data_IF_990609717011
#
_entry.id   IF_990609717011
#
_cell.length_a   1.000
_cell.length_b   1.000
_cell.length_c   1.000
_cell.angle_alpha   90.00
_cell.angle_beta   90.00
_cell.angle_gamma   90.00
#
_symmetry.space_group_name_H-M   'P 1'
#
loop_
_entity.id
_entity.type
_entity.pdbx_description
1 polymer ?
#
# COMPACT_ATOMS: atom_id res chain seq x y z
N UNK A 1 -2.26 14.13 38.81
CA UNK A 1 -2.21 15.33 37.48
C UNK A 1 -2.01 14.69 36.08
N UNK A 2 -1.40 14.09 36.39
CA UNK A 2 -0.27 13.51 35.08
C UNK A 2 -1.61 11.95 34.36
N UNK A 3 -2.03 11.73 34.91
CA UNK A 3 -3.42 10.97 34.12
C UNK A 3 -4.62 11.25 32.98
N UNK A 4 -4.68 12.52 33.49
CA UNK A 4 -5.59 13.15 32.46
C UNK A 4 -5.37 13.50 31.68
N UNK A 5 -3.93 13.45 31.23
CA UNK A 5 -3.43 14.11 30.15
C UNK A 5 -2.89 13.32 28.53
N UNK A 6 -2.97 12.02 29.40
CA UNK A 6 -2.33 10.87 28.39
C UNK A 6 -4.09 10.12 27.58
N UNK A 7 -4.95 10.17 28.83
CA UNK A 7 -6.14 9.88 28.30
C UNK A 7 -6.83 10.76 26.93
N UNK A 8 -6.42 12.40 27.45
CA UNK A 8 -7.24 13.20 26.33
C UNK A 8 -6.44 13.18 25.05
N UNK A 9 -4.78 12.82 24.79
CA UNK A 9 -4.50 12.41 24.02
C UNK A 9 -4.48 10.84 23.33
N UNK A 10 -4.94 10.37 24.05
CA UNK A 10 -5.75 8.58 23.19
C UNK A 10 -6.70 9.24 22.55
N UNK A 11 -7.99 9.66 23.34
CA UNK A 11 -9.05 10.24 22.82
C UNK A 11 -9.04 11.39 21.14
N UNK A 12 -7.70 12.11 21.06
CA UNK A 12 -7.27 12.78 20.19
C UNK A 12 -7.47 11.81 19.12
N UNK A 13 -6.44 11.31 19.53
CA UNK A 13 -5.30 10.32 18.02
C UNK A 13 -6.99 9.46 17.59
N UNK A 14 -7.95 8.84 18.16
CA UNK A 14 -8.56 7.81 18.25
C UNK A 14 -10.20 8.84 16.73
N UNK A 15 -10.44 10.12 17.41
CA UNK A 15 -11.24 10.76 16.51
C UNK A 15 -10.63 11.29 15.00
N UNK A 16 -9.17 11.52 15.25
CA UNK A 16 -8.39 11.80 13.67
C UNK A 16 -8.54 10.73 13.05
N UNK A 17 -8.09 9.12 13.71
CA UNK A 17 -8.30 7.91 12.70
C UNK A 17 -9.63 7.65 12.23
N UNK A 18 -10.92 7.96 12.99
CA UNK A 18 -12.37 8.18 12.29
C UNK A 18 -12.69 8.70 11.52
N UNK A 19 -11.83 10.07 11.12
CA UNK A 19 -12.49 11.27 9.98
C UNK A 19 -11.37 10.38 8.86
N UNK A 20 -10.44 10.25 9.17
CA UNK A 20 -9.49 9.72 7.69
C UNK A 20 -10.01 8.41 7.68
N UNK A 21 -10.68 7.56 8.32
CA UNK A 21 -11.38 5.89 7.56
C UNK A 21 -12.57 6.44 7.06
N UNK A 22 -13.21 7.64 6.94
CA UNK A 22 -14.69 7.89 6.64
C UNK A 22 -14.40 9.05 5.77
N UNK A 23 -12.90 9.78 5.24
CA UNK A 23 -12.97 10.74 3.76
C UNK A 23 -13.34 10.27 2.94
N UNK A 24 -13.28 8.89 2.57
CA UNK A 24 -13.61 8.86 1.12
C UNK A 24 -15.23 8.59 0.73
N UNK A 25 -16.32 7.97 2.18
CA UNK A 25 -17.27 8.29 2.24
C UNK A 25 -18.15 9.69 2.26
N UNK A 26 -17.48 10.59 3.22
CA UNK A 26 -18.12 11.76 3.02
C UNK A 26 -17.82 12.71 1.48
N UNK A 27 -16.67 12.30 1.11
CA UNK A 27 -16.42 13.00 0.02
C UNK A 27 -17.53 12.56 -0.93
N UNK A 28 -17.95 11.35 -0.96
CA UNK A 28 -18.62 10.96 -2.42
C UNK A 28 -20.26 10.93 -2.03
N UNK A 29 -20.09 11.11 -0.64
CA UNK A 29 -21.99 11.91 -0.34
C UNK A 29 -22.15 12.94 -0.60
N UNK A 30 -20.91 14.16 -0.48
CA UNK A 30 -20.63 15.68 -0.60
C UNK A 30 -20.95 15.64 -2.40
N UNK A 31 -20.67 14.90 -3.11
CA UNK A 31 -20.53 14.61 -4.62
C UNK A 31 -21.68 13.98 -5.33
N UNK A 32 -22.51 13.28 -4.55
CA UNK A 32 -24.27 12.94 -4.46
C UNK A 32 -25.32 14.00 -4.11
N UNK A 33 -24.49 14.71 -3.03
CA UNK A 33 -25.50 15.46 -3.05
C UNK A 33 -25.71 16.66 -3.57
N UNK A 34 -24.45 17.26 -4.21
CA UNK A 34 -23.99 18.31 -5.35
C UNK A 34 -25.08 17.85 -6.73
N UNK A 35 -24.99 16.27 -7.00
CA UNK A 35 -25.35 15.70 -8.43
C UNK A 35 -27.23 15.84 -7.70
N UNK A 36 -27.88 15.53 -6.66
CA UNK A 36 -28.63 15.64 -6.75
C UNK A 36 -29.33 16.84 -6.67
N UNK A 37 -28.63 18.40 -6.22
CA UNK A 37 -29.26 19.39 -6.57
C UNK A 37 -29.17 19.72 -7.82
N UNK A 38 -28.13 18.96 -8.85
CA UNK A 38 -28.53 19.24 -10.36
C UNK A 38 -29.85 18.11 -10.65
N UNK A 39 -29.89 17.12 -10.31
CA UNK A 39 -31.21 16.73 -10.24
C UNK A 39 -32.46 16.87 -10.57
N UNK A 40 -32.69 18.14 -9.34
CA UNK A 40 -33.51 18.51 -8.95
C UNK A 40 -33.35 19.98 -9.92
N UNK A 41 -32.80 20.75 -10.50
CA UNK A 41 -32.70 21.88 -11.04
C UNK A 41 -33.21 21.09 -12.44
N UNK A 42 -32.81 19.61 -13.21
CA UNK A 42 -33.25 19.62 -14.43
C UNK A 42 -34.66 19.20 -14.28
N UNK A 43 -35.22 17.95 -13.29
CA UNK A 43 -36.77 18.15 -13.06
C UNK A 43 -37.25 19.51 -13.03
N UNK A 44 -37.08 20.30 -12.42
CA UNK A 44 -37.96 21.66 -12.68
C UNK A 44 -37.82 22.53 -13.91
N UNK A 45 -36.80 22.34 -14.51
CA UNK A 45 -37.13 22.80 -15.83
C UNK A 45 -37.04 21.80 -17.17
N UNK A 46 -38.00 20.43 -16.90
CA UNK A 46 -38.37 20.11 -17.73
C UNK A 46 -37.23 19.06 -18.47
N UNK A 47 -36.51 18.60 -18.47
CA UNK A 47 -35.16 18.53 -19.26
C UNK A 47 -35.00 17.06 -19.34
N UNK A 48 -35.72 16.32 -18.17
CA UNK A 48 -36.25 14.90 -18.25
C UNK A 48 -36.54 14.07 -19.35
N UNK A 49 -36.23 13.30 -20.27
CA UNK A 49 -36.24 12.96 -21.25
C UNK A 49 -36.18 11.55 -21.78
N UNK A 50 -35.40 11.28 -20.45
CA UNK A 50 -35.11 9.31 -20.43
C UNK A 50 -36.11 8.72 -19.89
N UNK A 51 -36.90 7.55 -20.37
CA UNK A 51 -37.78 7.01 -19.71
C UNK A 51 -37.08 5.39 -19.16
N UNK A 52 -37.33 4.82 -17.99
CA UNK A 52 -36.56 3.54 -17.19
C UNK A 52 -37.11 2.65 -18.70
N UNK A 53 -36.63 2.31 -19.15
CA UNK A 53 -36.89 0.86 -19.69
C UNK A 53 -36.06 -0.30 -19.77
N UNK A 54 -36.11 -1.44 -20.14
CA UNK A 54 -35.48 -2.62 -20.15
C UNK A 54 -33.85 -2.47 -20.79
N UNK A 55 -34.17 -1.34 -21.64
CA UNK A 55 -33.06 -1.96 -22.20
C UNK A 55 -32.07 -0.97 -21.74
N UNK A 56 -32.25 0.11 -20.64
CA UNK A 56 -31.46 1.14 -19.76
C UNK A 56 -31.14 0.50 -18.66
N UNK A 57 -32.43 -0.24 -17.68
CA UNK A 57 -32.04 -1.60 -16.63
C UNK A 57 -30.72 -2.11 -17.08
N UNK A 58 -30.94 -3.00 -18.12
CA UNK A 58 -29.75 -3.82 -18.80
C UNK A 58 -28.27 -3.22 -18.60
N UNK A 59 -28.47 -2.24 -19.32
CA UNK A 59 -27.45 -0.95 -19.55
C UNK A 59 -26.89 -0.92 -17.95
N UNK A 60 -27.13 -0.96 -16.97
CA UNK A 60 -26.95 -0.32 -15.60
C UNK A 60 -26.44 -1.91 -15.43
N UNK A 61 -26.92 -2.76 -15.03
CA UNK A 61 -27.11 -3.85 -14.85
C UNK A 61 -25.48 -4.18 -15.39
N UNK A 62 -25.42 -3.90 -16.72
CA UNK A 62 -24.01 -4.94 -17.45
C UNK A 62 -22.91 -3.83 -16.76
N UNK A 63 -23.26 -2.57 -16.55
CA UNK A 63 -21.62 -1.62 -15.93
C UNK A 63 -21.64 -2.06 -14.68
N UNK A 64 -22.38 -2.47 -13.45
CA UNK A 64 -22.27 -3.10 -12.31
C UNK A 64 -21.81 -4.20 -12.52
N UNK A 65 -22.06 -5.57 -13.25
CA UNK A 65 -21.05 -6.54 -13.53
C UNK A 65 -19.65 -6.02 -13.95
N UNK A 66 -19.30 -5.11 -14.84
CA UNK A 66 -18.06 -5.28 -15.29
C UNK A 66 -17.33 -4.27 -14.57
N UNK A 67 -17.94 -3.11 -13.71
CA UNK A 67 -16.95 -2.73 -12.24
C UNK A 67 -17.28 -3.49 -11.61
N UNK A 68 -17.63 -4.34 -11.12
CA UNK A 68 -17.92 -5.41 -9.97
C UNK A 68 -16.89 -6.49 -10.45
N UNK A 69 -16.16 -6.94 -11.36
CA UNK A 69 -15.35 -7.64 -11.85
C UNK A 69 -13.86 -6.97 -11.98
N UNK A 70 -13.91 -5.52 -12.46
CA UNK A 70 -12.75 -5.00 -12.30
C UNK A 70 -12.11 -4.32 -10.69
N UNK A 71 -13.14 -4.34 -10.26
CA UNK A 71 -12.82 -4.05 -8.84
C UNK A 71 -12.28 -5.60 -7.92
N UNK A 72 -12.51 -7.04 -7.96
CA UNK A 72 -12.18 -7.86 -8.11
C UNK A 72 -10.89 -7.79 -8.30
N UNK A 73 -10.59 -7.83 -9.51
CA UNK A 73 -9.32 -7.90 -10.03
C UNK A 73 -8.58 -6.94 -9.44
N UNK A 74 -8.65 -5.84 -9.01
CA UNK A 74 -8.05 -4.61 -8.94
C UNK A 74 -7.69 -4.75 -7.24
N UNK A 75 -9.07 -5.71 -6.58
CA UNK A 75 -8.44 -5.68 -4.95
C UNK A 75 -7.45 -6.91 -4.38
N UNK A 76 -7.56 -8.15 -5.55
CA UNK A 76 -6.86 -8.76 -6.02
C UNK A 76 -5.21 -8.63 -5.86
N UNK A 77 -4.84 -7.36 -6.71
CA UNK A 77 -3.71 -6.93 -6.93
C UNK A 77 -3.17 -5.81 -5.45
N UNK A 78 -4.00 -5.35 -5.08
CA UNK A 78 -3.92 -4.62 -3.58
C UNK A 78 -3.64 -5.43 -2.75
N UNK A 79 -4.13 -6.93 -2.30
CA UNK A 79 -3.54 -7.86 -1.49
C UNK A 79 -2.58 -8.21 -1.71
N UNK A 80 -1.86 -8.65 -2.85
CA UNK A 80 -0.24 -8.71 -3.44
C UNK A 80 0.48 -7.74 -2.70
N UNK A 81 0.07 -6.30 -3.34
CA UNK A 81 0.88 -5.10 -2.92
C UNK A 81 0.82 -5.24 -1.50
N UNK A 82 -0.03 -5.81 -0.29
CA UNK A 82 0.53 -5.73 0.98
C UNK A 82 0.88 -6.78 1.71
N UNK A 83 1.48 -7.97 1.04
CA UNK A 83 2.05 -9.08 1.22
C UNK A 83 3.55 -8.83 1.07
N UNK A 84 3.85 -7.71 0.35
CA UNK A 84 5.39 -7.39 0.11
C UNK A 84 5.99 -7.28 1.15
N UNK A 85 5.39 -6.47 1.76
CA UNK A 85 6.23 -5.72 3.79
C UNK A 85 6.79 -6.95 4.29
N UNK A 86 5.99 -7.90 4.55
CA UNK A 86 5.67 -9.27 5.64
C UNK A 86 7.46 -10.09 4.81
N UNK A 87 7.06 -10.18 3.15
CA UNK A 87 7.92 -10.65 2.38
C UNK A 87 9.69 -10.59 2.47
N UNK A 88 9.42 -8.94 2.56
CA UNK A 88 11.24 -8.64 2.62
C UNK A 88 11.83 -8.46 4.24
N UNK A 89 10.56 -8.50 5.25
CA UNK A 89 10.91 -8.62 6.65
C UNK A 89 11.49 -9.54 6.76
N UNK A 90 10.65 -10.63 6.33
CA UNK A 90 10.85 -12.37 6.65
C UNK A 90 12.42 -12.64 5.79
N UNK A 91 12.73 -11.89 4.75
CA UNK A 91 13.63 -12.42 3.75
C UNK A 91 15.08 -11.66 4.46
N UNK A 92 14.87 -10.86 5.14
CA UNK A 92 16.12 -9.55 5.79
C UNK A 92 15.85 -10.78 7.35
N UNK A 93 15.16 -11.04 7.98
CA UNK A 93 14.76 -11.58 9.20
C UNK A 93 15.91 -13.21 9.15
N UNK A 94 15.68 -13.91 8.05
CA UNK A 94 16.24 -14.98 7.63
C UNK A 94 17.56 -14.88 7.20
N UNK A 95 18.50 -13.78 6.43
CA UNK A 95 19.69 -13.63 6.55
C UNK A 95 20.02 -12.84 7.63
N UNK A 96 19.93 -12.34 8.11
CA UNK A 96 20.38 -12.10 9.35
C UNK A 96 20.67 -13.27 10.59
N UNK A 97 19.20 -13.28 10.77
CA UNK A 97 19.44 -15.12 11.20
C UNK A 97 20.48 -16.20 11.01
N UNK A 98 20.52 -16.84 9.64
CA UNK A 98 21.92 -17.15 9.36
C UNK A 98 22.87 -16.64 9.60
N UNK A 99 23.55 -15.75 9.37
CA UNK A 99 24.49 -15.01 9.42
C UNK A 99 24.99 -14.82 11.14
N UNK A 100 24.01 -14.16 11.99
CA UNK A 100 23.68 -14.58 13.11
C UNK A 100 24.98 -15.84 13.68
N UNK A 101 24.05 -16.92 13.07
CA UNK A 101 24.47 -18.28 13.67
C UNK A 101 25.86 -18.58 13.54
N UNK A 102 26.82 -18.20 12.28
CA UNK A 102 27.40 -18.06 11.94
C UNK A 102 28.62 -17.15 12.45
N UNK A 103 28.32 -16.38 12.84
CA UNK A 103 29.05 -15.41 13.37
C UNK A 103 29.25 -15.53 15.02
N UNK A 104 28.56 -16.70 14.99
CA UNK A 104 28.89 -17.30 16.47
C UNK A 104 29.53 -18.44 16.82
N UNK A 105 30.00 -18.92 16.00
CA UNK A 105 30.45 -20.21 15.69
C UNK A 105 32.13 -19.36 15.16
N UNK A 106 32.21 -18.49 13.86
CA UNK A 106 33.10 -18.29 13.38
C UNK A 106 33.83 -16.56 13.86
N UNK A 107 34.78 -15.84 14.62
CA UNK A 107 34.48 -15.00 15.31
C UNK A 107 35.27 -13.93 14.22
N UNK A 108 35.77 -14.28 13.57
CA UNK A 108 36.46 -13.96 12.48
C UNK A 108 35.54 -12.80 11.08
N UNK A 109 34.31 -13.69 11.17
CA UNK A 109 33.09 -12.59 10.29
C UNK A 109 32.82 -11.55 11.52
N UNK A 110 33.01 -10.62 10.54
CA UNK A 110 32.22 -9.10 10.96
C UNK A 110 30.55 -9.01 10.30
N UNK A 111 29.67 -9.87 11.23
CA UNK A 111 28.37 -9.09 11.51
C UNK A 111 28.12 -7.90 11.09
N UNK A 112 28.51 -7.05 11.80
CA UNK A 112 27.86 -5.97 12.00
C UNK A 112 28.17 -5.37 10.52
N UNK A 113 28.96 -5.45 9.68
CA UNK A 113 28.86 -4.57 7.66
C UNK A 113 27.71 -4.97 7.20
N UNK A 114 26.65 -7.13 7.75
CA UNK A 114 26.28 -7.18 7.17
C UNK A 114 24.92 -6.05 7.99
N UNK A 115 24.56 -6.42 8.74
CA UNK A 115 23.40 -5.48 9.80
C UNK A 115 23.37 -3.85 9.25
N UNK A 116 24.60 -3.45 8.52
CA UNK A 116 24.56 -1.65 8.47
C UNK A 116 23.92 -2.05 7.08
N UNK A 117 24.40 -2.93 6.02
CA UNK A 117 24.02 -3.13 5.12
C UNK A 117 22.04 -3.35 4.24
N UNK A 118 21.90 -4.17 5.42
CA UNK A 118 20.39 -4.68 5.41
C UNK A 118 19.78 -3.48 6.00
N UNK A 119 20.34 -2.69 7.35
CA UNK A 119 18.80 -1.17 7.88
C UNK A 119 19.33 -0.60 6.55
N UNK A 120 20.56 0.30 5.82
CA UNK A 120 20.72 0.65 4.84
C UNK A 120 19.78 0.77 3.82
N UNK A 121 19.47 -0.57 3.43
CA UNK A 121 18.45 -1.20 2.15
C UNK A 121 17.06 -0.62 2.73
N UNK A 122 16.84 -1.26 4.12
CA UNK A 122 15.52 -0.52 4.90
C UNK A 122 15.66 0.78 4.45
N UNK A 123 16.33 1.71 5.00
CA UNK A 123 15.94 3.56 5.07
C UNK A 123 15.65 3.68 3.11
N UNK A 124 16.68 3.26 2.04
CA UNK A 124 16.88 3.47 0.94
C UNK A 124 15.46 2.90 0.79
N UNK A 125 14.77 2.00 0.53
CA UNK A 125 13.45 1.49 0.71
C UNK A 125 12.56 2.45 1.04
N UNK A 126 12.38 2.57 2.40
CA UNK A 126 11.51 3.48 2.92
C UNK A 126 11.46 5.18 1.96
N UNK A 127 13.06 5.58 1.87
CA UNK A 127 12.69 7.02 0.68
C UNK A 127 12.40 7.00 -0.31
N UNK A 128 12.52 5.88 -0.88
CA UNK A 128 12.42 5.84 -2.26
C UNK A 128 10.37 5.77 -2.34
N UNK A 129 9.94 4.81 -1.06
CA UNK A 129 8.77 5.18 -1.02
C UNK A 129 7.38 6.37 -0.26
N UNK A 130 8.65 7.23 -0.16
CA UNK A 130 8.06 8.32 0.41
C UNK A 130 7.72 9.40 -0.98
N UNK A 131 8.99 9.01 -1.94
CA UNK A 131 9.25 10.16 -3.03
C UNK A 131 8.52 9.00 -4.48
N UNK A 132 6.79 8.75 -3.95
CA UNK A 132 6.25 8.22 -4.71
C UNK A 132 6.11 8.25 -5.96
N UNK A 133 6.71 9.50 -6.54
CA UNK A 133 6.76 10.03 -8.58
C UNK A 133 8.20 10.12 -8.97
N UNK A 134 9.52 10.03 -8.05
CA UNK A 134 10.65 10.12 -8.57
C UNK A 134 11.42 8.82 -8.49
N UNK A 135 10.97 8.53 -10.37
CA UNK A 135 11.64 7.31 -10.70
C UNK A 135 13.61 6.93 -10.39
N UNK A 136 13.83 7.73 -9.66
CA UNK A 136 15.27 7.31 -9.77
C UNK A 136 15.96 6.60 -8.21
N UNK A 137 15.07 6.45 -7.57
CA UNK A 137 15.15 6.20 -5.86
C UNK A 137 15.13 4.41 -5.80
N UNK A 138 14.73 3.76 -6.57
CA UNK A 138 14.89 2.37 -6.55
C UNK A 138 16.43 1.55 -6.74
N UNK A 139 17.04 2.04 -7.93
CA UNK A 139 18.33 1.58 -7.99
C UNK A 139 18.87 1.87 -6.93
N UNK A 140 19.47 2.91 -6.22
CA UNK A 140 19.81 3.10 -5.44
C UNK A 140 19.97 1.58 -3.93
N UNK A 141 18.70 1.11 -4.17
CA UNK A 141 18.08 0.37 -2.98
C UNK A 141 18.46 -0.99 -3.71
N UNK A 142 18.47 -1.46 -4.82
CA UNK A 142 19.29 -2.72 -5.27
C UNK A 142 20.73 -3.05 -5.56
N UNK A 143 21.53 -1.58 -5.40
CA UNK A 143 22.41 -1.11 -5.25
C UNK A 143 23.55 -1.45 -3.77
N UNK A 144 22.53 -1.22 -3.07
CA UNK A 144 22.98 -1.58 -1.66
C UNK A 144 23.08 -2.81 -1.30
N UNK A 145 21.47 -3.34 -1.80
CA UNK A 145 21.23 -4.68 -1.38
C UNK A 145 22.25 -5.92 -1.97
N UNK A 146 22.92 -5.71 -3.32
CA UNK A 146 24.26 -5.98 -3.44
C UNK A 146 25.16 -5.81 -2.94
N UNK A 147 25.72 -5.40 -1.95
CA UNK A 147 26.74 -4.93 -1.46
C UNK A 147 27.01 -6.52 -0.80
N UNK A 148 25.95 -6.99 -0.13
CA UNK A 148 25.84 -8.62 -0.21
C UNK A 148 26.51 -9.65 -0.48
N UNK A 149 26.36 -9.51 -2.03
CA UNK A 149 26.86 -10.67 -2.89
C UNK A 149 28.26 -10.35 -2.46
N UNK A 150 29.38 -10.09 -2.37
CA UNK A 150 30.67 -10.20 -2.22
C UNK A 150 30.80 -11.29 -0.66
N UNK A 151 30.36 -10.77 0.28
CA UNK A 151 30.41 -11.05 1.60
C UNK A 151 29.83 -12.52 1.38
N UNK A 152 28.58 -13.02 0.80
CA UNK A 152 28.39 -14.15 0.41
C UNK A 152 29.73 -15.05 0.03
N UNK A 153 30.38 -14.27 -1.11
CA UNK A 153 31.35 -15.51 -1.72
C UNK A 153 32.55 -15.56 -0.98
N UNK A 154 32.76 -15.08 0.18
CA UNK A 154 34.04 -14.86 1.48
C UNK A 154 33.40 -15.90 2.24
N UNK A 155 32.18 -15.98 2.31
CA UNK A 155 31.55 -16.99 3.77
C UNK A 155 31.86 -18.66 3.29
N UNK A 156 31.91 -19.07 2.27
CA UNK A 156 32.37 -20.33 1.95
C UNK A 156 33.88 -20.49 2.07
N UNK A 157 34.73 -19.49 1.65
CA UNK A 157 36.05 -19.58 2.49
C UNK A 157 36.53 -19.35 3.66
N UNK A 158 35.55 -19.03 4.39
CA UNK A 158 35.68 -18.82 5.83
C UNK A 158 35.22 -20.13 6.46
N UNK A 159 34.45 -20.96 5.89
CA UNK A 159 34.25 -22.22 6.44
C UNK A 159 32.50 -22.67 6.29
N UNK A 160 31.65 -21.56 6.00
CA UNK A 160 30.42 -21.64 5.90
C UNK A 160 30.06 -22.99 4.72
N UNK A 161 29.22 -23.81 5.09
CA UNK A 161 28.61 -24.87 4.42
C UNK A 161 28.35 -24.43 2.63
N UNK A 162 28.29 -24.87 1.66
CA UNK A 162 27.52 -24.37 0.35
C UNK A 162 26.06 -24.14 0.49
N UNK A 163 25.64 -25.28 1.28
CA UNK A 163 23.90 -24.94 1.70
C UNK A 163 23.46 -23.88 2.06
N UNK A 164 24.04 -23.63 3.03
CA UNK A 164 23.81 -22.05 3.76
C UNK A 164 24.05 -20.59 2.43
N UNK A 165 25.30 -20.97 2.04
CA UNK A 165 25.92 -19.79 1.20
C UNK A 165 24.47 -19.68 0.21
N UNK A 166 24.22 -20.69 -0.48
CA UNK A 166 22.96 -20.81 -1.38
C UNK A 166 21.67 -20.33 -0.93
N UNK A 167 21.57 -20.95 0.18
CA UNK A 167 19.97 -20.38 1.13
C UNK A 167 19.98 -18.20 0.68
N UNK A 168 21.53 -18.35 1.53
CA UNK A 168 21.68 -16.73 1.67
C UNK A 168 21.33 -15.80 0.12
N UNK A 169 21.78 -16.72 -0.92
CA UNK A 169 22.03 -16.23 -2.11
C UNK A 169 20.69 -16.27 -2.67
N UNK A 170 19.87 -17.09 -2.22
CA UNK A 170 18.41 -17.49 -2.50
C UNK A 170 17.61 -16.59 -2.16
N UNK A 171 17.74 -16.39 -0.97
CA UNK A 171 17.01 -15.34 -0.19
C UNK A 171 16.90 -13.88 -0.44
N UNK A 172 18.28 -13.67 -0.58
CA UNK A 172 18.71 -12.48 -1.73
C UNK A 172 17.88 -11.97 -2.42
N UNK A 173 17.75 -13.19 -3.40
CA UNK A 173 16.95 -13.02 -4.84
C UNK A 173 15.49 -13.21 -4.46
N UNK A 174 15.25 -13.27 -3.38
CA UNK A 174 13.67 -13.05 -3.31
C UNK A 174 13.03 -11.77 -2.58
N UNK A 175 14.40 -11.29 -1.82
CA UNK A 175 13.87 -9.97 -1.39
C UNK A 175 13.91 -8.83 -2.30
N UNK A 176 15.37 -9.47 -3.51
CA UNK A 176 15.01 -8.32 -5.10
C UNK A 176 14.02 -8.79 -5.35
N UNK A 177 13.30 -9.55 -5.69
CA UNK A 177 12.26 -9.32 -6.48
C UNK A 177 10.88 -8.49 -6.05
N UNK A 178 10.80 -8.64 -4.29
CA UNK A 178 9.69 -8.21 -3.64
C UNK A 178 10.13 -6.49 -4.00
N UNK A 179 11.14 -6.10 -4.25
CA UNK A 179 12.10 -5.10 -3.74
C UNK A 179 11.29 -4.50 -5.31
N UNK A 180 11.61 -5.37 -6.43
CA UNK A 180 11.55 -5.06 -7.58
C UNK A 180 9.66 -4.80 -7.74
N UNK A 181 8.75 -5.31 -7.81
CA UNK A 181 7.56 -5.63 -7.26
C UNK A 181 7.31 -4.07 -6.81
N UNK A 182 7.52 -3.90 -5.70
CA UNK A 182 6.92 -2.46 -5.15
C UNK A 182 7.04 -1.83 -6.66
N UNK A 183 8.53 -2.22 -6.89
CA UNK A 183 8.59 -0.58 -7.74
C UNK A 183 7.78 -0.57 -9.48
N UNK A 184 7.72 -1.71 -9.79
CA UNK A 184 6.46 -2.28 -10.91
C UNK A 184 5.26 -1.65 -10.32
N UNK A 185 4.72 -2.01 -8.97
CA UNK A 185 3.76 -1.80 -8.61
C UNK A 185 3.46 -0.18 -8.99
N UNK A 186 4.33 0.55 -8.44
CA UNK A 186 4.52 2.34 -8.08
C UNK A 186 4.44 2.73 -9.44
N UNK A 187 5.42 2.11 -10.45
CA UNK A 187 5.18 2.59 -11.84
C UNK A 187 4.50 2.18 -13.17
N UNK A 188 3.74 0.83 -13.01
CA UNK A 188 3.17 0.36 -14.20
C UNK A 188 1.78 0.95 -13.49
N UNK A 189 1.33 2.25 -13.99
CA UNK A 189 -0.60 2.13 -13.99
C UNK A 189 -0.98 1.01 -13.97
N UNK A 190 -2.13 0.56 -13.29
CA UNK A 190 -3.24 -0.60 -13.71
C UNK A 190 -3.79 0.00 -15.26
N UNK A 191 -3.84 -1.05 -16.09
CA UNK A 191 -3.74 -0.86 -17.43
C UNK A 191 -4.64 0.72 -17.95
N UNK A 192 -3.65 1.83 -18.83
CA UNK A 192 -4.89 3.26 -18.77
C UNK A 192 -6.16 3.16 -19.53
N UNK A 193 -5.96 1.68 -20.64
CA UNK A 193 -7.34 1.75 -21.23
C UNK A 193 -8.88 1.64 -19.88
N UNK A 194 -8.61 0.54 -18.59
CA UNK A 194 -9.30 0.31 -18.10
C UNK A 194 -9.62 1.08 -17.01
N UNK A 195 -9.34 2.09 -16.54
CA UNK A 195 -9.61 3.33 -15.72
C UNK A 195 -10.10 4.04 -16.59
N UNK A 196 -9.94 4.20 -18.00
CA UNK A 196 -10.96 5.14 -18.85
C UNK A 196 -12.06 4.37 -19.17
N UNK A 197 -12.55 3.25 -19.50
CA UNK A 197 -13.81 2.59 -19.05
C UNK A 197 -14.46 2.61 -18.17
N UNK A 198 -14.01 2.50 -17.12
CA UNK A 198 -14.76 2.92 -16.08
C UNK A 198 -14.69 4.47 -15.45
N UNK A 199 -14.24 4.63 -15.90
CA UNK A 199 -14.67 6.34 -15.71
C UNK A 199 -16.03 6.53 -16.55
N UNK A 200 -15.30 6.39 -17.87
CA UNK A 200 -16.58 6.27 -18.99
C UNK A 200 -17.96 5.45 -18.56
N UNK A 201 -17.95 4.76 -18.00
CA UNK A 201 -19.29 4.07 -17.80
C UNK A 201 -19.77 4.54 -16.64
N UNK A 202 -18.89 5.18 -15.77
CA UNK A 202 -19.50 5.73 -14.47
C UNK A 202 -20.09 7.11 -15.15
N UNK A 203 -19.38 7.87 -16.03
CA UNK A 203 -20.07 8.87 -16.01
C UNK A 203 -21.45 9.06 -17.28
N UNK A 204 -21.19 8.18 -17.85
CA UNK A 204 -22.69 7.82 -18.88
C UNK A 204 -23.87 7.56 -17.98
N UNK A 205 -23.70 6.38 -17.21
CA UNK A 205 -24.55 6.33 -16.35
C UNK A 205 -25.24 7.54 -15.33
N UNK A 206 -24.12 8.19 -14.91
CA UNK A 206 -24.27 9.02 -13.64
C UNK A 206 -25.18 10.27 -14.67
N UNK A 207 -25.05 10.42 -15.78
CA UNK A 207 -25.89 11.72 -16.95
C UNK A 207 -27.48 10.86 -17.29
N UNK A 208 -27.14 9.54 -17.66
CA UNK A 208 -28.27 8.81 -18.18
C UNK A 208 -29.06 9.14 -17.00
N UNK A 209 -29.08 9.10 -15.43
CA UNK A 209 -29.78 8.74 -14.44
C UNK A 209 -30.43 10.64 -14.42
N UNK A 210 -28.90 11.37 -14.20
CA UNK A 210 -30.06 12.90 -14.29
C UNK A 210 -30.91 13.25 -15.16
N UNK A 211 -30.87 12.76 -16.67
CA UNK A 211 -32.17 13.17 -17.45
C UNK A 211 -32.93 11.95 -17.35
N UNK A 212 -33.26 10.97 -16.58
CA UNK A 212 -34.07 10.02 -16.35
C UNK A 212 -35.25 10.82 -16.12
N UNK A 213 -36.85 10.64 -16.16
CA UNK A 213 -38.01 10.20 -15.97
C UNK A 213 -38.26 10.39 -14.62
N UNK A 214 -38.26 11.20 -14.09
CA UNK A 214 -39.28 11.15 -11.97
C UNK A 214 -40.13 11.61 -11.58
N UNK A 215 -41.07 10.19 -11.04
CA UNK A 215 -42.52 11.15 -10.73
C UNK A 215 -42.22 12.26 -9.29
N UNK A 216 -41.12 12.48 -9.20
CA UNK A 216 -40.79 13.64 -8.29
C UNK A 216 -41.33 13.12 -6.80
N UNK A 217 -41.17 11.94 -6.83
CA UNK A 217 -41.99 10.91 -5.41
C UNK A 217 -40.25 11.29 -4.69
N UNK A 218 -40.40 10.95 -3.18
CA UNK A 218 -39.14 10.48 -2.22
C UNK A 218 -38.24 9.12 -2.43
N UNK A 219 -39.41 8.05 -3.26
CA UNK A 219 -38.62 6.90 -3.46
C UNK A 219 -37.69 6.86 -4.78
N UNK A 220 -38.50 7.60 -5.46
CA UNK A 220 -37.85 7.86 -6.98
C UNK A 220 -36.06 8.73 -6.71
N UNK A 221 -35.81 9.94 -5.74
CA UNK A 221 -34.73 10.47 -5.45
C UNK A 221 -33.96 9.64 -4.56
N UNK A 222 -34.76 8.54 -3.51
CA UNK A 222 -33.68 8.07 -2.59
C UNK A 222 -32.90 6.78 -4.01
N UNK A 223 -34.08 6.22 -4.76
CA UNK A 223 -32.80 5.22 -5.60
C UNK A 223 -32.05 5.89 -6.20
N UNK A 224 -31.94 7.10 -7.08
CA UNK A 224 -31.22 8.10 -7.79
C UNK A 224 -29.73 8.31 -6.63
N UNK A 225 -30.28 8.92 -5.80
CA UNK A 225 -28.99 8.78 -4.63
C UNK A 225 -28.24 7.66 -4.26
N UNK A 226 -28.88 6.41 -3.77
CA UNK A 226 -28.39 5.10 -3.99
C UNK A 226 -27.47 4.32 -5.08
N UNK A 227 -28.24 4.92 -6.41
CA UNK A 227 -27.12 4.13 -7.53
C UNK A 227 -26.18 5.30 -7.45
N UNK A 228 -26.19 6.70 -7.99
CA UNK A 228 -25.60 7.27 -7.85
C UNK A 228 -24.08 7.35 -6.55
N UNK A 229 -24.73 7.20 -5.62
CA UNK A 229 -23.77 7.12 -4.55
C UNK A 229 -23.02 5.35 -5.09
N UNK A 230 -23.22 4.32 -5.43
CA UNK A 230 -22.86 3.21 -5.70
C UNK A 230 -21.71 3.42 -6.08
N UNK A 231 -21.93 3.92 -7.74
CA UNK A 231 -21.37 4.24 -8.99
C UNK A 231 -20.20 5.20 -8.47
N UNK A 232 -20.14 5.77 -7.81
CA UNK A 232 -18.90 7.04 -7.42
C UNK A 232 -18.44 6.33 -6.55
N UNK A 233 -18.77 5.68 -5.40
CA UNK A 233 -17.88 5.19 -4.46
C UNK A 233 -16.98 4.34 -5.14
N UNK A 234 -17.80 3.41 -5.87
CA UNK A 234 -16.77 2.17 -6.36
C UNK A 234 -15.75 3.10 -8.06
N UNK A 235 -16.07 4.01 -8.43
CA UNK A 235 -15.22 4.55 -9.17
C UNK A 235 -13.56 4.86 -8.31
N UNK A 236 -14.07 5.84 -7.12
CA UNK A 236 -13.54 6.51 -6.10
C UNK A 236 -12.64 5.39 -5.77
N UNK A 237 -13.17 3.99 -5.28
CA UNK A 237 -12.83 3.01 -4.48
C UNK A 237 -11.13 2.18 -5.61
N UNK A 238 -11.81 1.67 -7.00
CA UNK A 238 -11.01 1.59 -7.82
C UNK A 238 -9.26 2.48 -7.86
N UNK A 239 -9.52 4.26 -8.06
CA UNK A 239 -8.67 4.73 -8.03
C UNK A 239 -8.02 4.63 -6.75
N UNK A 240 -8.32 4.65 -5.93
CA UNK A 240 -8.04 4.26 -4.23
C UNK A 240 -6.97 3.36 -3.85
N UNK A 241 -7.77 1.99 -4.79
CA UNK A 241 -6.88 0.51 -5.37
C UNK A 241 -5.75 0.22 -5.96
N UNK A 242 -5.53 1.09 -7.01
CA UNK A 242 -4.95 1.47 -7.86
C UNK A 242 -3.42 2.09 -7.35
N UNK A 243 -3.41 2.60 -6.13
CA UNK A 243 -2.18 3.06 -5.75
C UNK A 243 -1.88 2.66 -4.82
N UNK A 244 -1.46 1.74 -4.16
CA UNK A 244 -1.28 0.98 -2.77
C UNK A 244 -0.22 1.66 -1.66
N UNK A 245 0.95 2.23 -2.52
CA UNK A 245 1.94 2.75 -1.94
C UNK A 245 2.10 4.58 -2.15
N UNK A 246 1.17 4.61 -2.33
CA UNK A 246 1.32 6.54 -3.03
C UNK A 246 0.99 7.39 -2.10
N UNK A 247 0.59 7.57 -0.74
CA UNK A 247 0.36 8.62 0.08
C UNK A 247 0.98 8.37 1.22
N UNK A 248 2.16 7.56 1.53
CA UNK A 248 3.13 7.75 2.63
C UNK A 248 2.16 7.47 4.07
N UNK A 249 2.74 7.57 5.16
CA UNK A 249 1.77 7.45 6.65
C UNK A 249 0.91 7.93 6.62
N UNK A 250 0.06 9.06 5.88
CA UNK A 250 -0.90 10.11 6.47
C UNK A 250 -2.42 8.80 5.86
N UNK A 251 -2.48 7.89 5.45
CA UNK A 251 -3.65 7.47 4.86
C UNK A 251 -4.04 5.94 5.51
N UNK A 252 -5.10 5.66 5.85
CA UNK A 252 -5.51 4.28 6.40
C UNK A 252 -5.52 3.04 5.51
N UNK A 253 -5.49 3.21 4.28
CA UNK A 253 -6.05 2.69 2.79
C UNK A 253 -4.97 2.34 2.02
N UNK A 254 -3.94 2.91 2.36
CA UNK A 254 -2.46 2.63 1.95
C UNK A 254 -1.54 1.57 2.88
N UNK A 255 -0.76 0.76 2.16
CA UNK A 255 -0.30 -0.74 2.58
C UNK A 255 0.62 -0.26 4.48
N UNK A 256 0.63 -1.16 4.75
CA UNK A 256 1.70 -0.28 6.46
C UNK A 256 2.33 -0.91 6.09
N UNK A 257 3.78 -0.29 7.12
CA UNK A 257 4.80 -0.58 6.72
C UNK A 257 5.50 -0.61 8.77
N UNK A 258 4.69 -0.67 9.20
CA UNK A 258 4.64 -0.66 10.73
C UNK A 258 5.95 -1.95 10.78
N UNK A 259 6.04 -3.24 10.31
CA UNK A 259 6.43 -4.69 9.84
C UNK A 259 8.21 -3.59 9.63
N UNK A 260 8.68 -2.65 9.43
CA UNK A 260 9.87 -1.87 8.98
C UNK A 260 10.23 -1.34 10.05
N UNK A 261 9.27 -0.84 10.44
CA UNK A 261 9.51 0.21 11.83
C UNK A 261 10.03 -0.97 12.69
N UNK A 262 9.23 -1.72 13.04
CA UNK A 262 10.06 -3.31 13.94
C UNK A 262 11.15 -3.99 13.67
N UNK A 263 11.16 -4.25 12.10
CA UNK A 263 12.56 -4.95 12.07
C UNK A 263 13.79 -3.48 11.88
N UNK A 264 13.87 -2.48 12.00
CA UNK A 264 14.78 -1.72 11.56
C UNK A 264 15.22 -1.08 13.29
N UNK A 265 14.14 -0.96 14.22
CA UNK A 265 14.14 -1.41 15.82
C UNK A 265 14.92 -2.10 16.28
N UNK A 266 14.52 -3.12 15.54
CA UNK A 266 15.39 -4.77 15.93
C UNK A 266 17.22 -4.87 15.95
N UNK A 267 17.50 -3.97 14.49
CA UNK A 267 18.38 -4.30 13.94
C UNK A 267 19.04 -3.56 14.43
N UNK A 268 18.67 -2.20 14.67
CA UNK A 268 19.29 -1.01 15.58
C UNK A 268 20.01 -1.36 16.97
N UNK A 269 19.09 -2.26 17.58
CA UNK A 269 19.17 -2.78 19.10
C UNK A 269 20.36 -3.76 18.82
N UNK A 270 20.39 -4.72 17.90
CA UNK A 270 21.19 -5.37 17.52
C UNK A 270 22.48 -4.91 16.99
N UNK A 271 22.53 -3.64 16.64
CA UNK A 271 23.97 -3.15 16.30
C UNK A 271 24.37 -2.33 17.29
N UNK A 272 23.73 -1.56 18.21
CA UNK A 272 23.99 -1.41 19.64
C UNK A 272 24.50 -1.86 20.54
N UNK A 273 23.86 -2.99 21.04
CA UNK A 273 24.31 -4.47 21.82
C UNK A 273 25.44 -4.78 21.78
N UNK A 274 26.42 -5.20 20.87
CA UNK A 274 27.41 -5.49 20.35
C UNK A 274 28.10 -4.79 20.56
N UNK A 275 28.06 -3.54 20.42
CA UNK A 275 29.35 -2.18 20.90
C UNK A 275 29.38 -2.09 22.75
N UNK A 276 28.52 -2.65 23.65
CA UNK A 276 28.17 -2.47 24.80
C UNK A 276 29.09 -3.64 25.27
N UNK A 277 28.99 -5.26 24.59
CA UNK A 277 30.23 -6.32 24.87
C UNK A 277 31.08 -5.91 24.51
N UNK A 278 31.63 -5.56 23.61
CA UNK A 278 33.21 -5.77 23.43
C UNK A 278 33.85 -4.53 23.76
N UNK A 279 33.42 -3.19 24.67
CA UNK A 279 33.86 -2.02 25.69
C UNK A 279 34.26 -3.09 27.23
N UNK A 280 33.55 -4.07 27.11
CA UNK A 280 33.60 -4.52 28.41
C UNK A 280 34.62 -6.02 28.74
N UNK A 281 35.08 -5.85 27.83
CA UNK A 281 36.52 -7.55 27.09
C UNK A 281 37.85 -6.31 27.23
N UNK A 282 37.67 -5.44 27.05
CA UNK A 282 39.00 -4.43 26.96
C UNK A 282 39.54 -4.20 28.95
N UNK A 283 38.07 -3.87 29.32
CA UNK A 283 38.12 -3.50 30.64
C UNK A 283 38.90 -4.55 32.15
N UNK A 284 39.24 -6.18 31.41
CA UNK A 284 39.05 -6.61 32.02
C UNK A 284 40.75 -7.43 31.76
N UNK A 285 41.46 -7.10 31.24
CA UNK A 285 42.97 -7.52 30.82
C UNK A 285 44.25 -6.55 31.32
#
# INVERSE_FOLDING_TARGET
MTSSIIQHLHLGGASLSYRKKFRLFFTVVAVVLVLGCVKIGVHYFGFEFLELNALLASGIGGAIFIIGFLLSSILADYKEAERIPADIRTSIEAIDGDLESFAAVNKDFDLRECRQILLATIDKLRAGLSHARNHKDIPPVLEELAKLTPIFGRLEGMGMAANFVVRLRTTQDVLRRSMLRIYQIQRVEFVPSVHVLVQTLVFSIVIMMLFLKTEGDPASAMMFGFISYMFIYALYLVRLLEQPFARGHGSLDDVSFFLFDELEERLRKALGGGAATQHNKHAEV
#
